data_IF_741730114541
#
_entry.id   IF_741730114541
#
_cell.length_a   1.000
_cell.length_b   1.000
_cell.length_c   1.000
_cell.angle_alpha   90.00
_cell.angle_beta   90.00
_cell.angle_gamma   90.00
#
_symmetry.space_group_name_H-M   'P 1'
#
loop_
_entity.id
_entity.type
_entity.pdbx_description
1 polymer ?
#
# COMPACT_ATOMS: atom_id res chain seq x y z
N UNK A 1 26.40 3.05 -18.27
CA UNK A 1 27.59 4.12 -17.52
C UNK A 1 28.94 4.23 -18.54
N UNK A 2 29.33 5.39 -18.80
CA UNK A 2 30.49 5.88 -19.21
C UNK A 2 31.65 5.71 -18.77
N UNK A 3 32.90 5.73 -19.20
CA UNK A 3 34.53 5.24 -18.44
C UNK A 3 34.44 6.54 -17.41
N UNK A 4 33.44 7.27 -17.44
CA UNK A 4 33.89 8.07 -16.23
C UNK A 4 32.70 8.06 -15.07
N UNK A 5 32.00 6.72 -15.25
CA UNK A 5 31.15 6.41 -14.68
C UNK A 5 29.65 7.49 -14.30
N UNK A 6 29.11 7.92 -15.30
CA UNK A 6 27.64 9.34 -15.17
C UNK A 6 26.89 7.92 -16.01
N UNK A 7 25.95 8.37 -15.77
CA UNK A 7 24.42 7.62 -16.48
C UNK A 7 24.60 8.27 -17.58
N UNK A 8 24.69 7.65 -19.07
CA UNK A 8 24.84 7.67 -20.52
C UNK A 8 23.05 7.09 -20.99
N UNK A 9 21.93 6.71 -20.05
CA UNK A 9 21.06 6.30 -20.56
C UNK A 9 20.15 4.92 -19.76
N UNK A 10 19.29 4.79 -19.99
CA UNK A 10 18.80 3.63 -19.14
C UNK A 10 18.73 2.39 -20.67
N UNK A 11 18.85 1.56 -20.62
CA UNK A 11 19.13 -0.24 -20.96
C UNK A 11 18.07 -1.05 -20.28
N UNK A 12 17.06 -1.43 -21.25
CA UNK A 12 16.22 -2.33 -20.63
C UNK A 12 16.09 -3.83 -21.74
N UNK A 13 15.86 -4.79 -21.09
CA UNK A 13 16.26 -6.27 -21.91
C UNK A 13 14.57 -7.11 -21.53
N UNK A 14 13.98 -7.29 -22.56
CA UNK A 14 12.68 -7.86 -21.97
C UNK A 14 12.82 -9.58 -22.87
N UNK A 15 12.87 -10.84 -22.49
CA UNK A 15 12.65 -11.74 -23.11
C UNK A 15 11.14 -12.71 -22.78
N UNK A 16 10.93 -13.11 -23.81
CA UNK A 16 9.63 -14.15 -23.51
C UNK A 16 9.44 -15.09 -22.42
N UNK A 17 8.82 -15.35 -21.50
CA UNK A 17 8.65 -16.14 -20.22
C UNK A 17 8.00 -17.39 -20.89
N UNK A 18 8.75 -18.64 -20.82
CA UNK A 18 8.23 -19.65 -21.43
C UNK A 18 7.35 -20.32 -19.93
N UNK A 19 7.82 -19.96 -18.79
CA UNK A 19 6.83 -20.33 -17.34
C UNK A 19 6.89 -19.16 -16.30
N UNK A 20 5.82 -18.59 -16.18
CA UNK A 20 5.68 -17.92 -15.16
C UNK A 20 4.97 -18.84 -13.80
N UNK A 21 6.18 -18.63 -13.01
CA UNK A 21 5.47 -19.13 -11.88
C UNK A 21 6.10 -17.64 -10.50
N UNK A 22 4.78 -17.77 -10.24
CA UNK A 22 4.64 -16.01 -9.18
C UNK A 22 6.12 -16.19 -7.75
N UNK A 23 5.69 -17.45 -7.26
CA UNK A 23 6.35 -17.59 -6.30
C UNK A 23 7.94 -17.46 -6.35
N UNK A 24 8.37 -17.49 -7.70
CA UNK A 24 9.98 -16.96 -7.77
C UNK A 24 10.16 -15.50 -7.56
N UNK A 25 8.49 -14.29 -7.88
CA UNK A 25 9.10 -13.41 -7.85
C UNK A 25 8.46 -12.55 -6.33
N UNK A 26 7.55 -13.47 -5.86
CA UNK A 26 7.47 -13.08 -4.37
C UNK A 26 7.95 -13.52 -3.16
N UNK A 27 8.76 -12.89 -2.82
CA UNK A 27 9.47 -12.98 -1.86
C UNK A 27 8.96 -13.39 -0.85
N UNK A 28 8.54 -14.63 -0.06
CA UNK A 28 7.77 -14.95 0.47
C UNK A 28 6.09 -14.91 0.35
N UNK A 29 5.76 -16.00 0.28
CA UNK A 29 4.36 -16.53 0.73
C UNK A 29 4.04 -16.97 1.76
N UNK A 30 4.60 -15.83 2.91
CA UNK A 30 3.46 -16.10 4.18
C UNK A 30 2.06 -15.89 3.39
N UNK A 31 1.26 -17.33 4.00
CA UNK A 31 -0.14 -16.22 3.82
C UNK A 31 -0.75 -15.64 5.29
N UNK A 32 -0.40 -14.31 5.13
CA UNK A 32 -0.16 -14.00 6.39
C UNK A 32 -1.81 -13.50 6.11
N UNK A 33 -2.38 -13.95 7.16
CA UNK A 33 -3.82 -13.78 7.13
C UNK A 33 -4.08 -12.22 7.34
N UNK A 34 -5.09 -12.14 5.92
CA UNK A 34 -5.85 -10.92 5.88
C UNK A 34 -7.08 -10.44 7.14
N UNK A 35 -6.73 -9.18 7.66
CA UNK A 35 -7.58 -8.95 8.75
C UNK A 35 -8.64 -8.28 7.84
N UNK A 36 -9.82 -8.72 8.22
CA UNK A 36 -11.10 -8.59 7.86
C UNK A 36 -11.79 -7.06 8.83
N UNK A 37 -11.48 -7.57 10.29
CA UNK A 37 -11.95 -6.32 10.88
C UNK A 37 -10.65 -5.37 11.42
N UNK A 38 -11.18 -4.22 11.46
CA UNK A 38 -10.55 -3.09 12.09
C UNK A 38 -9.25 -3.25 13.01
N UNK A 39 -8.02 -3.17 12.86
CA UNK A 39 -6.96 -3.68 13.93
C UNK A 39 -7.67 -3.44 15.19
N UNK A 40 -7.82 -1.71 15.54
CA UNK A 40 -8.33 -0.90 16.56
C UNK A 40 -9.37 -0.31 16.19
N UNK A 41 -10.27 0.74 17.16
CA UNK A 41 -10.69 2.12 17.03
C UNK A 41 -10.42 2.88 17.00
N UNK A 42 -8.85 3.14 17.01
CA UNK A 42 -7.89 4.37 17.04
C UNK A 42 -8.74 5.63 15.55
N UNK A 43 -8.65 4.55 14.89
CA UNK A 43 -8.47 5.31 13.59
C UNK A 43 -10.21 4.99 13.40
N UNK A 44 -11.20 5.72 12.54
CA UNK A 44 -12.52 5.61 12.05
C UNK A 44 -12.08 5.24 10.74
N UNK A 45 -13.54 4.12 10.05
CA UNK A 45 -13.96 3.22 9.23
C UNK A 45 -12.89 4.17 7.85
N UNK A 46 -12.95 5.52 7.63
CA UNK A 46 -12.86 6.34 6.82
C UNK A 46 -11.07 6.17 6.72
N UNK A 47 -10.92 6.45 8.03
CA UNK A 47 -9.42 6.77 7.85
C UNK A 47 -8.86 5.52 7.93
N UNK A 48 -9.47 3.91 8.04
CA UNK A 48 -9.07 3.07 7.88
C UNK A 48 -8.97 2.73 6.54
N UNK A 49 -9.49 3.26 5.70
CA UNK A 49 -9.70 2.72 4.24
C UNK A 49 -8.39 3.67 3.52
N UNK A 50 -8.17 5.08 4.54
CA UNK A 50 -6.74 5.52 3.74
C UNK A 50 -5.71 5.26 4.11
N UNK A 51 -5.34 4.65 5.00
CA UNK A 51 -4.29 3.92 5.20
C UNK A 51 -4.39 2.75 4.63
N UNK A 52 -5.75 1.83 4.43
CA UNK A 52 -5.34 0.85 3.18
C UNK A 52 -4.62 0.88 1.79
N UNK A 53 -5.25 1.86 1.77
CA UNK A 53 -4.78 2.55 0.20
C UNK A 53 -3.58 3.13 -0.26
N UNK A 54 -3.02 4.24 1.09
CA UNK A 54 -1.51 4.10 1.51
C UNK A 54 -0.75 3.43 1.76
N UNK A 55 -1.17 2.07 2.19
CA UNK A 55 -0.49 0.77 2.34
C UNK A 55 0.01 0.03 1.10
N UNK A 56 -1.16 0.01 0.34
CA UNK A 56 -1.21 -0.44 -1.37
C UNK A 56 -0.11 0.60 -1.97
N UNK A 57 0.27 1.61 -1.59
CA UNK A 57 0.95 2.57 -2.33
C UNK A 57 0.59 3.83 -3.22
N UNK A 58 -1.31 3.96 -3.00
CA UNK A 58 -1.39 5.06 -4.05
C UNK A 58 -1.00 6.53 -3.40
N UNK A 59 -0.63 7.63 -3.83
CA UNK A 59 -0.39 8.80 -3.51
C UNK A 59 -1.76 9.54 -3.22
N UNK A 60 -1.86 10.54 -2.31
CA UNK A 60 -2.85 11.40 -2.04
C UNK A 60 -3.68 11.64 -3.01
N UNK A 61 -3.05 11.73 -4.67
CA UNK A 61 -4.12 12.25 -5.73
C UNK A 61 -5.00 10.81 -6.09
N UNK A 62 -4.39 9.59 -5.78
CA UNK A 62 -5.05 8.36 -6.45
C UNK A 62 -5.82 7.65 -5.49
N UNK A 63 -5.94 8.50 -4.21
CA UNK A 63 -6.80 7.90 -3.15
C UNK A 63 -7.80 9.04 -3.01
N UNK A 64 -7.48 10.30 -3.62
CA UNK A 64 -8.77 10.96 -3.74
C UNK A 64 -9.54 10.95 -4.60
N UNK A 65 -8.83 10.49 -6.36
CA UNK A 65 -10.15 9.69 -7.25
C UNK A 65 -10.76 8.43 -6.98
N UNK A 66 -9.68 7.32 -6.06
CA UNK A 66 -10.48 5.81 -5.26
C UNK A 66 -11.28 6.01 -4.30
N UNK A 67 -11.84 7.31 -3.63
CA UNK A 67 -12.42 7.76 -2.32
C UNK A 67 -13.55 8.60 -2.86
N UNK A 68 -13.72 9.71 -4.33
CA UNK A 68 -14.28 10.43 -4.64
C UNK A 68 -14.45 11.51 -4.03
N UNK A 69 -13.41 12.20 -3.55
CA UNK A 69 -13.22 13.06 -2.64
C UNK A 69 -11.97 14.26 -3.28
N UNK A 70 -11.88 15.20 -2.80
CA UNK A 70 -10.60 16.51 -2.86
C UNK A 70 -9.34 15.53 -2.29
N UNK A 71 -8.45 16.45 -2.96
CA UNK A 71 -6.63 15.74 -2.49
C UNK A 71 -7.05 16.78 -1.33
N UNK A 72 -7.26 17.67 -1.06
CA UNK A 72 -7.36 18.48 0.26
C UNK A 72 -7.94 17.69 1.69
N UNK A 73 -9.32 16.82 1.26
CA UNK A 73 -9.72 15.99 2.51
C UNK A 73 -8.98 14.75 2.95
N UNK A 74 -7.95 14.25 1.35
CA UNK A 74 -7.42 12.94 1.65
C UNK A 74 -6.39 14.22 2.90
N UNK A 75 -5.63 14.83 2.54
CA UNK A 75 -4.27 15.65 3.14
C UNK A 75 -4.53 15.96 4.84
N UNK A 76 -5.93 16.39 5.39
CA UNK A 76 -6.76 16.57 6.10
C UNK A 76 -7.06 15.06 7.05
N UNK A 77 -7.24 14.16 6.13
CA UNK A 77 -7.38 13.02 6.87
C UNK A 77 -6.05 12.07 7.21
N UNK A 78 -4.99 12.38 6.31
CA UNK A 78 -3.61 12.26 7.06
C UNK A 78 -3.20 13.26 8.12
N UNK A 79 -3.60 14.18 8.16
CA UNK A 79 -3.16 15.40 9.64
C UNK A 79 -4.07 14.55 10.59
N UNK A 80 -4.64 14.15 10.54
CA UNK A 80 -5.60 13.95 11.73
C UNK A 80 -5.17 12.12 11.99
N UNK A 81 -4.72 11.40 10.96
CA UNK A 81 -4.38 10.15 11.47
C UNK A 81 -2.82 10.37 11.90
N UNK A 82 -2.09 11.40 11.11
CA UNK A 82 -0.94 11.73 12.01
C UNK A 82 -0.76 11.71 13.69
N UNK A 83 -2.20 12.98 13.92
CA UNK A 83 -2.07 13.13 15.55
C UNK A 83 -2.41 11.90 16.30
N UNK A 84 -3.41 11.07 15.59
CA UNK A 84 -4.07 9.89 16.09
C UNK A 84 -3.18 8.62 16.35
N UNK A 85 -1.98 8.54 15.44
CA UNK A 85 -1.24 7.82 15.47
C UNK A 85 0.50 8.09 16.11
N UNK A 86 0.19 9.26 16.32
CA UNK A 86 1.55 9.73 17.24
C UNK A 86 2.71 10.05 16.35
N UNK A 87 2.56 10.07 15.05
CA UNK A 87 3.69 9.84 14.07
C UNK A 87 3.68 11.27 13.20
N UNK A 88 5.08 11.65 12.87
CA UNK A 88 5.95 12.66 12.35
C UNK A 88 5.72 12.91 11.07
N UNK A 89 5.82 11.59 10.47
CA UNK A 89 6.52 11.91 8.65
C UNK A 89 5.83 10.41 8.04
N UNK A 90 5.66 10.28 6.82
CA UNK A 90 5.19 9.39 5.74
C UNK A 90 6.16 8.07 6.19
N UNK A 91 7.04 8.22 6.65
CA UNK A 91 8.30 7.33 6.84
C UNK A 91 7.89 6.44 7.82
N UNK A 92 7.88 7.09 9.12
CA UNK A 92 7.24 7.08 10.14
C UNK A 92 5.39 6.11 10.34
N UNK A 93 4.97 6.74 9.64
CA UNK A 93 3.72 5.61 9.29
C UNK A 93 3.53 4.57 8.70
N UNK A 94 4.49 4.59 7.51
CA UNK A 94 5.00 3.14 6.94
C UNK A 94 5.48 2.21 8.14
N UNK A 95 6.79 2.70 8.55
CA UNK A 95 7.18 2.12 9.46
C UNK A 95 6.10 1.20 10.73
N UNK A 96 5.01 2.33 11.21
CA UNK A 96 3.81 1.26 12.08
C UNK A 96 2.86 1.09 11.78
N UNK A 97 2.49 0.53 10.00
CA UNK A 97 1.51 0.02 9.43
C UNK A 97 2.50 -1.53 9.34
N UNK A 98 3.62 -1.53 8.77
CA UNK A 98 4.02 -3.06 9.27
C UNK A 98 4.48 -3.77 10.44
N UNK A 99 5.02 -2.59 11.52
CA UNK A 99 4.97 -2.96 12.91
C UNK A 99 3.73 -3.77 13.69
N UNK A 100 2.55 -2.67 13.32
CA UNK A 100 1.12 -3.28 13.98
C UNK A 100 0.34 -4.21 12.98
N UNK A 101 0.78 -4.50 12.03
CA UNK A 101 0.26 -5.24 10.60
C UNK A 101 -1.00 -4.61 10.33
N UNK A 102 -0.99 -3.42 9.95
CA UNK A 102 -1.86 -2.39 9.43
C UNK A 102 -2.15 -2.77 8.52
N UNK A 103 -1.03 -2.85 7.37
CA UNK A 103 -0.93 -3.52 5.97
C UNK A 103 -1.34 -4.67 5.61
N UNK A 104 -2.21 -5.58 7.12
CA UNK A 104 -3.16 -6.78 6.33
C UNK A 104 -4.37 -6.28 6.96
N UNK A 105 -4.80 -4.80 6.98
CA UNK A 105 -6.11 -4.88 7.39
C UNK A 105 -6.76 -4.46 5.93
N UNK A 106 -7.95 -5.33 5.62
CA UNK A 106 -8.75 -4.68 4.26
C UNK A 106 -9.72 -4.55 4.56
N UNK A 107 -9.99 -2.91 4.34
CA UNK A 107 -11.53 -2.36 4.36
C UNK A 107 -12.83 -3.22 4.01
N UNK A 108 -13.78 -3.55 4.03
CA UNK A 108 -15.02 -3.86 3.92
C UNK A 108 -15.44 -3.81 2.25
N UNK A 109 -15.13 -2.29 1.83
CA UNK A 109 -15.08 -2.15 0.62
C UNK A 109 -14.47 -2.91 -0.43
N UNK A 110 -13.19 -3.75 -0.38
CA UNK A 110 -12.42 -4.41 -0.79
C UNK A 110 -12.21 -5.70 -1.30
N UNK A 111 -13.64 -6.11 -0.48
CA UNK A 111 -13.24 -8.03 0.11
C UNK A 111 -13.24 -8.47 -1.14
N UNK A 112 -13.94 -7.97 -2.16
CA UNK A 112 -14.26 -8.89 -3.95
C UNK A 112 -13.01 -8.72 -4.37
N UNK A 113 -12.36 -7.35 -4.08
CA UNK A 113 -11.09 -7.43 -5.03
C UNK A 113 -9.99 -8.57 -4.64
N UNK A 114 -9.68 -8.41 -2.88
CA UNK A 114 -8.84 -9.85 -2.66
C UNK A 114 -9.00 -10.81 -3.02
N UNK A 115 -10.29 -11.51 -2.95
CA UNK A 115 -11.28 -12.47 -3.49
C UNK A 115 -10.23 -13.20 -4.75
N UNK A 116 -10.49 -12.31 -5.27
CA UNK A 116 -9.74 -12.84 -7.14
C UNK A 116 -7.78 -13.07 -6.77
N UNK A 117 -7.31 -12.53 -5.66
CA UNK A 117 -5.44 -12.49 -5.33
C UNK A 117 -5.54 -13.24 -4.85
N UNK A 118 -6.64 -14.26 -4.20
CA UNK A 118 -6.40 -15.51 -3.32
C UNK A 118 -7.04 -16.66 -3.79
N UNK A 119 -7.82 -16.72 -5.05
CA UNK A 119 -8.01 -18.04 -5.33
C UNK A 119 -7.23 -18.51 -7.02
N UNK A 120 -6.40 -17.59 -6.97
CA UNK A 120 -5.28 -18.24 -8.13
C UNK A 120 -3.82 -18.92 -7.49
#
# INVERSE_FOLDING_TARGET
MDENNQCIGVASHAREIEYFAISHYIKHHMFIPVNFRPPNDILKEKEWIVIYLFCCGLNNKDIAVEMKISCCTVEKCFESIYEKLSVGSIIELRCLCKEKGYDLYVPPKYYQDVGYFLLN
#
